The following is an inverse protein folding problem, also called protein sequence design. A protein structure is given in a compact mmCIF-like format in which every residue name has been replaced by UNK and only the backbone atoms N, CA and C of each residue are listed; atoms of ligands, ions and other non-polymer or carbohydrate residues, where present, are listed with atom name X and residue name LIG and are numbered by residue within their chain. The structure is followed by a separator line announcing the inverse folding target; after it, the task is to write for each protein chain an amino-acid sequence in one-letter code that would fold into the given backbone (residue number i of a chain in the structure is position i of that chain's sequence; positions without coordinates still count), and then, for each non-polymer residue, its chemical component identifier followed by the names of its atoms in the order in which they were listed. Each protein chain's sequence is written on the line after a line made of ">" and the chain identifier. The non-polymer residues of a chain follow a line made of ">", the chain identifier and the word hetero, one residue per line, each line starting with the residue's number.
data_IF_507623480377
#
_entry.id   IF_507623480377
#
_cell.length_a   1.000
_cell.length_b   1.000
_cell.length_c   1.000
_cell.angle_alpha   90.00
_cell.angle_beta   90.00
_cell.angle_gamma   90.00
#
_symmetry.space_group_name_H-M   'P 1'
#
loop_
_entity.id
_entity.type
_entity.pdbx_description
1 polymer ?
#
# COMPACT_ATOMS: atom_id res chain seq x y z
N UNK A 1 10.50 17.85 -8.08
CA UNK A 1 10.14 16.72 -7.19
C UNK A 1 10.15 15.70 -8.10
N UNK A 2 10.44 14.36 -7.97
CA UNK A 2 10.12 13.53 -8.62
C UNK A 2 8.48 12.99 -9.10
N UNK A 3 8.60 12.97 -10.45
CA UNK A 3 7.52 12.55 -11.45
C UNK A 3 6.80 11.40 -10.60
N UNK A 4 5.81 11.42 -9.87
CA UNK A 4 5.18 10.19 -9.03
C UNK A 4 3.70 10.28 -9.78
N UNK A 5 3.03 8.80 -9.27
CA UNK A 5 1.85 8.97 -9.43
C UNK A 5 1.23 7.38 -8.76
N UNK A 6 0.43 7.38 -7.72
CA UNK A 6 0.30 6.75 -6.78
C UNK A 6 -1.33 5.93 -7.30
N UNK A 7 -1.25 4.64 -7.16
CA UNK A 7 -1.68 3.67 -7.20
C UNK A 7 -2.72 2.62 -6.59
N UNK A 8 -3.67 2.78 -5.50
CA UNK A 8 -4.20 1.77 -4.93
C UNK A 8 -5.71 1.58 -4.97
N UNK A 9 -6.43 0.35 -4.04
CA UNK A 9 -7.73 0.08 -3.71
C UNK A 9 -8.58 1.43 -2.67
N UNK A 10 -9.94 1.64 -3.77
CA UNK A 10 -10.55 3.13 -2.91
C UNK A 10 -11.26 1.86 -2.28
N UNK A 11 -11.09 1.76 -0.56
CA UNK A 11 -12.18 1.09 0.79
C UNK A 11 -13.27 2.09 0.79
N UNK A 12 -14.14 2.30 0.63
CA UNK A 12 -15.45 2.92 0.62
C UNK A 12 -15.76 2.67 2.51
N UNK A 13 -15.68 1.76 2.69
CA UNK A 13 -16.06 1.54 4.23
C UNK A 13 -14.41 1.79 5.44
N UNK A 14 -13.18 1.71 4.30
CA UNK A 14 -12.23 1.92 5.34
C UNK A 14 -11.82 0.80 6.09
N UNK A 15 -10.87 0.35 7.55
CA UNK A 15 -10.60 -0.78 8.16
C UNK A 15 -12.47 -0.99 9.16
N UNK A 16 -12.12 0.10 9.91
CA UNK A 16 -13.35 -0.07 10.74
C UNK A 16 -13.56 0.92 11.98
N UNK A 17 -14.80 1.75 12.45
CA UNK A 17 -14.66 2.83 13.33
C UNK A 17 -14.81 2.14 14.75
N UNK A 18 -13.52 1.99 15.51
CA UNK A 18 -13.69 1.55 16.79
C UNK A 18 -14.44 2.10 17.79
N UNK A 19 -15.59 1.28 18.37
CA UNK A 19 -16.75 1.94 19.65
C UNK A 19 -16.04 0.97 20.62
N UNK A 20 -16.30 1.87 22.03
CA UNK A 20 -16.20 1.10 23.17
C UNK A 20 -17.58 1.24 24.29
N UNK A 21 -18.15 -0.12 24.31
CA UNK A 21 -19.73 0.15 25.15
C UNK A 21 -19.34 0.32 26.77
N UNK A 22 -20.21 0.20 27.22
CA UNK A 22 -20.52 0.90 28.73
C UNK A 22 -19.40 0.00 29.37
N UNK A 23 -19.18 -1.05 29.27
CA UNK A 23 -17.73 -2.56 29.67
C UNK A 23 -16.71 -2.39 29.59
N UNK A 24 -16.58 -1.48 28.47
CA UNK A 24 -14.87 -1.38 27.31
C UNK A 24 -15.09 -2.43 26.31
N UNK A 25 -15.37 -2.87 26.44
CA UNK A 25 -15.72 -3.73 24.79
C UNK A 25 -15.71 -3.01 23.33
N UNK A 26 -15.01 -3.81 22.57
CA UNK A 26 -14.51 -3.49 20.94
C UNK A 26 -15.36 -3.60 20.77
N UNK A 27 -16.50 -2.71 19.92
CA UNK A 27 -17.33 -2.93 18.85
C UNK A 27 -17.10 -2.23 17.76
N UNK A 28 -17.10 -2.46 16.52
CA UNK A 28 -16.95 -2.15 14.88
C UNK A 28 -18.41 -1.67 14.51
N UNK A 29 -18.04 -0.54 13.84
CA UNK A 29 -18.84 0.33 13.17
C UNK A 29 -18.12 0.30 11.59
N UNK A 30 -19.26 -0.15 10.95
CA UNK A 30 -18.74 0.08 9.24
C UNK A 30 -19.41 1.20 8.73
N UNK A 31 -18.58 2.51 8.30
CA UNK A 31 -19.21 3.44 7.91
C UNK A 31 -19.17 3.35 6.60
N UNK A 32 -19.92 3.34 5.34
CA UNK A 32 -19.63 3.70 3.78
C UNK A 32 -19.74 5.12 3.50
N UNK A 33 -18.66 5.70 3.45
CA UNK A 33 -18.37 7.26 2.85
C UNK A 33 -18.76 7.20 2.01
N UNK A 34 -19.49 8.92 1.55
CA UNK A 34 -20.16 9.27 0.86
C UNK A 34 -19.01 9.48 -0.07
N UNK A 35 -19.17 9.21 -1.83
CA UNK A 35 -17.73 9.62 -2.28
C UNK A 35 -17.91 10.92 -2.58
N UNK A 36 -18.97 11.94 -2.60
CA UNK A 36 -19.65 13.18 -3.11
C UNK A 36 -18.60 14.23 -1.85
N UNK A 37 -18.78 13.60 -0.67
CA UNK A 37 -18.68 14.30 0.28
C UNK A 37 -16.28 13.99 0.22
N UNK A 38 -15.83 13.10 -0.60
CA UNK A 38 -14.22 13.06 -0.65
C UNK A 38 -13.89 14.17 -1.89
N UNK A 39 -12.30 14.72 -1.68
CA UNK A 39 -12.38 15.38 -2.57
C UNK A 39 -11.12 14.36 -3.82
N UNK A 40 -12.25 13.89 -4.33
CA UNK A 40 -12.16 12.60 -5.61
C UNK A 40 -12.93 12.96 -6.60
N UNK A 41 -12.48 12.55 -7.71
CA UNK A 41 -13.28 12.48 -9.22
C UNK A 41 -13.18 11.77 -9.95
N UNK A 42 -13.90 11.39 -10.73
CA UNK A 42 -13.70 10.18 -11.69
C UNK A 42 -12.67 9.95 -12.95
N UNK A 43 -11.49 9.42 -12.76
CA UNK A 43 -10.32 9.22 -13.47
C UNK A 43 -10.86 8.92 -15.54
N UNK A 44 -10.64 10.37 -15.93
CA UNK A 44 -10.94 10.16 -17.66
C UNK A 44 -9.92 9.63 -18.88
N UNK A 45 -10.41 9.07 -19.20
CA UNK A 45 -9.51 8.71 -20.19
C UNK A 45 -8.93 10.20 -21.48
N UNK A 46 -8.32 9.75 -22.51
CA UNK A 46 -8.04 11.24 -23.33
C UNK A 46 -8.98 11.92 -24.01
N UNK A 47 -9.75 10.97 -24.33
CA UNK A 47 -11.36 11.35 -24.91
C UNK A 47 -11.91 12.30 -24.16
N UNK A 48 -11.77 12.02 -22.51
CA UNK A 48 -12.61 12.69 -21.45
C UNK A 48 -14.01 12.01 -21.00
N UNK A 49 -13.52 10.53 -21.44
CA UNK A 49 -14.52 9.86 -20.52
C UNK A 49 -13.84 9.03 -19.13
N UNK A 50 -15.01 8.94 -18.53
CA UNK A 50 -14.84 8.11 -17.00
C UNK A 50 -14.06 6.55 -17.56
N UNK A 51 -13.02 6.12 -16.80
CA UNK A 51 -12.77 5.06 -16.79
C UNK A 51 -13.08 3.82 -16.24
N UNK A 52 -13.53 3.10 -16.71
CA UNK A 52 -13.70 0.99 -16.05
C UNK A 52 -13.08 0.44 -17.28
N UNK A 53 -11.94 -0.61 -16.24
CA UNK A 53 -11.08 -1.54 -16.25
C UNK A 53 -12.24 -2.90 -16.22
N UNK A 54 -11.91 -3.61 -17.23
CA UNK A 54 -11.79 -5.07 -16.86
C UNK A 54 -11.16 -6.18 -16.59
N UNK A 55 -11.09 -7.05 -15.58
CA UNK A 55 -10.27 -7.87 -15.44
C UNK A 55 -11.52 -9.67 -15.85
N UNK A 56 -10.16 -10.16 -16.38
CA UNK A 56 -11.11 -11.32 -16.56
C UNK A 56 -10.22 -12.42 -15.99
N UNK A 57 -11.34 -13.11 -15.00
CA UNK A 57 -11.11 -14.64 -14.56
C UNK A 57 -11.71 -16.06 -15.20
N UNK A 58 -10.87 -17.26 -14.86
CA UNK A 58 -12.15 -18.38 -14.99
C UNK A 58 -13.54 -18.26 -14.95
N UNK A 59 -14.00 -17.73 -14.05
CA UNK A 59 -14.91 -17.54 -13.67
C UNK A 59 -16.09 -16.31 -13.77
N UNK A 60 -15.86 -15.15 -14.57
CA UNK A 60 -16.72 -14.54 -15.36
C UNK A 60 -15.38 -13.09 -15.36
N UNK A 61 -16.08 -11.95 -15.65
CA UNK A 61 -15.05 -10.86 -15.47
C UNK A 61 -15.21 -9.80 -14.33
N UNK A 62 -14.29 -9.01 -13.64
CA UNK A 62 -14.50 -8.19 -12.76
C UNK A 62 -14.59 -7.08 -13.44
N UNK A 63 -15.24 -5.75 -13.05
CA UNK A 63 -14.79 -4.21 -13.23
C UNK A 63 -14.81 -3.70 -12.18
N UNK A 64 -13.95 -2.24 -12.30
CA UNK A 64 -13.27 -1.59 -11.68
C UNK A 64 -13.17 0.23 -12.36
N UNK A 65 -13.79 0.34 -11.48
CA UNK A 65 -13.79 2.11 -11.93
C UNK A 65 -12.59 2.48 -11.72
N UNK A 66 -11.87 4.03 -11.88
CA UNK A 66 -10.64 4.78 -11.46
C UNK A 66 -11.56 5.90 -10.72
N UNK A 67 -10.87 6.23 -9.48
CA UNK A 67 -11.24 7.50 -9.33
C UNK A 67 -9.74 8.43 -8.86
N UNK A 68 -9.70 9.24 -9.37
CA UNK A 68 -8.39 10.10 -8.95
C UNK A 68 -8.79 11.37 -7.74
N UNK A 69 -7.58 11.66 -7.29
CA UNK A 69 -7.64 12.28 -5.90
C UNK A 69 -5.98 12.90 -6.09
N UNK A 70 -5.74 14.37 -5.74
CA UNK A 70 -4.98 15.01 -5.70
C UNK A 70 -3.83 15.17 -4.35
N UNK A 71 -3.05 14.58 -4.19
CA UNK A 71 -2.28 14.76 -3.09
C UNK A 71 -0.74 15.45 -2.95
N UNK A 72 -1.12 16.93 -2.71
CA UNK A 72 -0.17 17.61 -3.53
C UNK A 72 -0.05 17.62 -4.50
N UNK A 73 1.44 17.48 -5.10
CA UNK A 73 1.15 17.49 -6.37
C UNK A 73 1.49 16.09 -7.37
N UNK A 74 1.24 15.16 -6.50
CA UNK A 74 0.87 13.38 -6.62
C UNK A 74 -0.10 13.28 -6.88
N UNK A 75 -0.61 12.49 -8.30
CA UNK A 75 -2.05 12.03 -8.21
C UNK A 75 -2.09 10.54 -7.60
N UNK A 76 -2.72 10.49 -7.17
CA UNK A 76 -3.36 9.08 -6.56
C UNK A 76 -4.98 8.43 -7.64
N UNK A 77 -4.17 7.27 -8.06
CA UNK A 77 -5.92 6.56 -8.58
C UNK A 77 -6.19 5.71 -8.11
N UNK A 78 -7.21 5.49 -7.72
CA UNK A 78 -7.60 4.98 -6.44
C UNK A 78 -8.99 3.71 -7.52
N UNK A 79 -8.77 2.33 -7.66
CA UNK A 79 -9.59 1.27 -8.18
C UNK A 79 -10.78 1.00 -7.04
N UNK A 80 -11.97 1.07 -7.56
CA UNK A 80 -12.86 0.42 -6.77
C UNK A 80 -14.02 -0.28 -7.76
N UNK A 81 -14.18 -1.56 -7.16
CA UNK A 81 -15.25 -2.54 -6.99
C UNK A 81 -16.88 -2.02 -7.68
N UNK A 82 -17.07 -1.28 -6.77
CA UNK A 82 -18.81 -0.75 -6.79
C UNK A 82 -19.05 -0.04 -8.09
N UNK A 83 -19.34 -1.26 -9.45
CA UNK A 83 -19.53 -0.62 -10.37
C UNK A 83 -21.00 -1.54 -10.74
N UNK A 84 -21.80 -0.70 -11.80
CA UNK A 84 -22.70 -1.94 -12.24
C UNK A 84 -22.76 -2.53 -13.38
N UNK A 85 -22.70 -3.93 -13.29
CA UNK A 85 -22.51 -4.61 -14.08
C UNK A 85 -21.72 -6.00 -12.94
N UNK A 86 -20.69 -5.65 -11.75
CA UNK A 86 -20.43 -6.60 -11.13
C UNK A 86 -21.56 -6.82 -9.83
N UNK A 87 -21.10 -8.62 -9.46
CA UNK A 87 -21.98 -8.97 -8.74
C UNK A 87 -21.91 -8.60 -7.51
N UNK A 88 -23.06 -8.46 -6.56
CA UNK A 88 -23.14 -8.08 -5.10
C UNK A 88 -21.77 -8.39 -4.19
N UNK A 89 -20.83 -10.07 -4.43
CA UNK A 89 -20.06 -10.15 -4.30
C UNK A 89 -19.04 -9.18 -4.41
N UNK A 90 -18.25 -9.06 -5.90
CA UNK A 90 -17.51 -8.23 -6.43
C UNK A 90 -17.53 -7.02 -6.14
N UNK A 91 -19.05 -6.53 -6.01
CA UNK A 91 -18.75 -4.95 -5.36
C UNK A 91 -18.11 -4.69 -3.84
N UNK A 92 -18.48 -5.89 -2.98
CA UNK A 92 -17.67 -5.98 -1.67
C UNK A 92 -16.23 -6.29 -1.65
N UNK A 93 -15.68 -6.43 -2.43
CA UNK A 93 -14.09 -6.71 -2.86
C UNK A 93 -13.73 -5.23 -2.27
N UNK A 94 -14.01 -4.04 -3.14
CA UNK A 94 -13.45 -2.66 -2.35
C UNK A 94 -13.88 -2.18 -1.65
N UNK A 95 -14.72 -2.76 -0.82
CA UNK A 95 -16.10 -2.06 0.52
C UNK A 95 -14.93 -2.18 1.87
N UNK A 96 -14.09 -3.28 2.13
CA UNK A 96 -13.30 -2.99 3.55
C UNK A 96 -11.90 -3.22 3.27
N UNK A 97 -11.22 -2.58 4.00
CA UNK A 97 -9.65 -2.81 4.05
C UNK A 97 -9.16 -3.97 5.18
N UNK A 98 -8.45 -4.64 4.64
CA UNK A 98 -7.95 -6.23 5.76
C UNK A 98 -9.58 -6.63 5.92
N UNK A 99 -10.20 -6.76 4.83
CA UNK A 99 -11.55 -7.69 5.15
C UNK A 99 -11.74 -8.86 3.99
N UNK A 100 -11.87 -10.06 4.55
CA UNK A 100 -12.39 -10.81 3.59
C UNK A 100 -11.83 -12.24 4.10
N UNK A 101 -11.40 -12.93 2.92
CA UNK A 101 -10.77 -14.38 2.93
C UNK A 101 -9.32 -14.55 1.92
N UNK A 102 -9.01 -15.65 1.46
CA UNK A 102 -7.88 -15.94 0.52
C UNK A 102 -8.41 -15.55 -0.88
N UNK A 103 -9.79 -15.87 -1.02
CA UNK A 103 -10.36 -15.64 -2.42
C UNK A 103 -10.58 -14.32 -2.62
N UNK A 104 -10.99 -13.32 -1.52
CA UNK A 104 -11.36 -11.38 -1.42
C UNK A 104 -9.54 -11.21 -1.64
N UNK A 105 -9.08 -11.80 -1.02
CA UNK A 105 -7.33 -11.22 -0.61
C UNK A 105 -6.87 -11.17 -2.12
N UNK A 106 -6.31 -12.29 -3.08
CA UNK A 106 -6.27 -12.67 -4.26
C UNK A 106 -6.98 -12.43 -5.15
N UNK A 107 -8.28 -11.57 -5.21
CA UNK A 107 -8.69 -10.45 -5.80
C UNK A 107 -8.93 -9.16 -5.89
N UNK A 108 -8.62 -9.14 -4.68
CA UNK A 108 -8.24 -7.45 -4.31
C UNK A 108 -6.11 -7.21 -5.50
N UNK A 109 -6.32 -8.23 -4.92
CA UNK A 109 -4.33 -8.06 -5.32
C UNK A 109 -4.40 -8.09 -7.40
N UNK A 110 -5.49 -8.90 -7.52
CA UNK A 110 -5.76 -9.05 -9.16
C UNK A 110 -6.12 -7.76 -9.32
N UNK A 111 -6.92 -6.94 -8.90
CA UNK A 111 -7.22 -5.34 -9.09
C UNK A 111 -6.30 -4.38 -9.07
N UNK A 112 -5.55 -4.26 -7.86
CA UNK A 112 -4.48 -3.77 -7.74
C UNK A 112 -3.34 -3.87 -8.76
N UNK A 113 -3.05 -5.26 -8.85
CA UNK A 113 -1.88 -5.65 -9.45
C UNK A 113 -2.55 -5.51 -11.12
N UNK A 114 -2.98 -6.56 -11.88
CA UNK A 114 -3.33 -6.54 -13.05
C UNK A 114 -4.29 -5.00 -13.45
N UNK A 115 -5.16 -4.78 -12.69
CA UNK A 115 -5.64 -3.54 -12.96
C UNK A 115 -5.58 -2.34 -12.86
N UNK A 116 -4.81 -1.89 -11.99
CA UNK A 116 -3.61 -0.86 -11.40
C UNK A 116 -2.98 -0.24 -12.65
N UNK A 117 -1.88 -1.67 -13.81
CA UNK A 117 -1.74 -1.54 -14.93
C UNK A 117 -2.72 -1.07 -15.86
N UNK A 118 -3.44 -1.77 -15.88
CA UNK A 118 -4.66 -1.52 -16.85
C UNK A 118 -5.20 0.08 -17.02
N UNK A 119 -5.65 0.50 -16.12
CA UNK A 119 -5.79 1.79 -15.45
C UNK A 119 -4.84 2.69 -16.65
N UNK A 120 -3.72 2.79 -15.53
CA UNK A 120 -2.27 3.31 -16.11
C UNK A 120 -2.38 3.24 -17.60
N UNK A 121 -2.34 2.37 -18.37
CA UNK A 121 -2.74 2.17 -19.93
C UNK A 121 -3.80 3.23 -20.77
N UNK A 122 -5.29 2.89 -19.79
CA UNK A 122 -6.48 3.77 -20.21
C UNK A 122 -6.17 5.43 -19.65
N UNK A 123 -5.24 5.74 -18.88
CA UNK A 123 -4.53 7.44 -19.17
C UNK A 123 -3.78 7.64 -19.24
N UNK A 124 -3.13 6.88 -20.55
CA UNK A 124 -2.04 6.96 -21.19
C UNK A 124 -0.61 7.22 -20.92
N UNK A 125 -0.58 6.60 -19.66
CA UNK A 125 0.53 6.89 -18.76
C UNK A 125 1.38 5.42 -18.59
N UNK A 126 2.35 5.95 -19.08
CA UNK A 126 3.43 4.81 -19.53
C UNK A 126 5.11 5.17 -18.50
N UNK A 127 4.46 4.43 -16.87
CA UNK A 127 5.89 4.44 -15.97
C UNK A 127 6.65 4.27 -16.57
N UNK A 128 8.01 4.95 -16.09
CA UNK A 128 9.56 4.67 -16.57
C UNK A 128 9.84 3.38 -15.30
N UNK A 129 9.66 3.35 -14.24
CA UNK A 129 10.05 2.55 -13.37
C UNK A 129 8.37 2.08 -12.37
N UNK A 130 8.00 0.95 -11.94
CA UNK A 130 7.05 0.46 -11.30
C UNK A 130 7.86 0.13 -9.82
N UNK A 131 7.32 0.84 -8.55
CA UNK A 131 7.57 0.66 -7.52
C UNK A 131 6.72 -0.19 -6.53
N UNK A 132 6.67 -1.42 -6.37
CA UNK A 132 5.66 -2.07 -5.57
C UNK A 132 6.14 -2.43 -4.11
N UNK A 133 4.97 -1.83 -3.38
CA UNK A 133 4.91 -1.54 -1.85
C UNK A 133 4.36 -2.47 -1.29
N UNK A 134 5.20 -4.13 -0.87
CA UNK A 134 4.84 -5.39 -0.75
C UNK A 134 4.10 -6.43 -1.47
N UNK A 135 3.91 -7.33 -1.72
CA UNK A 135 3.34 -8.32 -2.41
C UNK A 135 2.25 -7.80 -2.71
N UNK A 136 1.50 -7.12 -2.31
CA UNK A 136 -0.03 -7.06 -2.94
C UNK A 136 -0.16 -6.49 -4.11
N UNK A 137 0.70 -6.17 -4.45
CA UNK A 137 0.63 -5.54 -6.40
C UNK A 137 1.59 -6.08 -7.10
N UNK A 138 2.36 -7.41 -6.72
CA UNK A 138 2.99 -8.41 -7.80
C UNK A 138 2.96 -8.86 -9.00
N UNK A 139 1.35 -8.85 -9.03
CA UNK A 139 0.71 -9.33 -10.27
C UNK A 139 0.95 -8.06 -11.19
N UNK A 140 0.67 -7.21 -10.70
CA UNK A 140 1.31 -5.90 -11.71
C UNK A 140 2.13 -5.93 -13.32
N UNK A 141 3.69 -6.52 -12.61
CA UNK A 141 4.75 -6.57 -13.54
C UNK A 141 4.41 -8.07 -14.24
N UNK A 142 3.60 -8.80 -14.39
CA UNK A 142 2.94 -10.10 -15.21
C UNK A 142 2.24 -9.41 -16.33
N UNK A 143 1.10 -8.34 -16.36
CA UNK A 143 0.54 -7.16 -17.18
C UNK A 143 1.33 -6.47 -18.00
N UNK A 144 2.19 -5.80 -17.40
CA UNK A 144 3.24 -5.57 -17.97
C UNK A 144 4.05 -6.05 -19.15
N UNK A 145 4.08 -7.36 -18.74
CA UNK A 145 5.13 -8.62 -19.48
C UNK A 145 4.11 -8.70 -20.96
N UNK A 146 2.90 -8.77 -20.37
CA UNK A 146 1.73 -8.77 -21.07
C UNK A 146 1.54 -8.05 -22.42
N UNK A 147 1.61 -6.85 -21.82
CA UNK A 147 1.28 -5.75 -22.46
C UNK A 147 2.99 -5.80 -23.54
N UNK A 148 3.95 -5.66 -23.08
CA UNK A 148 5.01 -6.06 -23.94
C UNK A 148 4.85 -7.13 -25.13
N UNK A 149 4.38 -8.17 -24.72
CA UNK A 149 4.64 -9.57 -25.31
C UNK A 149 3.65 -8.81 -26.90
N UNK A 150 2.20 -8.31 -26.24
CA UNK A 150 1.37 -7.85 -27.22
C UNK A 150 1.79 -6.73 -28.24
N UNK A 151 2.31 -5.94 -27.60
CA UNK A 151 2.24 -3.89 -28.49
C UNK A 151 3.99 -4.13 -28.78
N UNK A 152 4.97 -5.17 -28.57
CA UNK A 152 6.16 -5.04 -28.67
C UNK A 152 6.47 -6.43 -29.77
N UNK A 153 5.51 -7.51 -29.64
CA UNK A 153 6.09 -8.55 -30.10
C UNK A 153 6.91 -9.44 -29.64
N UNK A 154 7.69 -8.94 -28.04
CA UNK A 154 8.27 -9.81 -27.38
C UNK A 154 8.15 -10.96 -26.85
N UNK A 155 9.02 -12.26 -26.88
CA UNK A 155 8.94 -13.24 -26.10
C UNK A 155 8.78 -13.13 -24.64
N UNK A 156 8.36 -14.16 -24.03
CA UNK A 156 8.11 -13.94 -22.36
C UNK A 156 9.30 -13.34 -21.66
N UNK A 157 9.91 -14.27 -21.79
CA UNK A 157 11.28 -14.55 -21.17
C UNK A 157 12.46 -12.64 -21.43
N UNK A 158 11.89 -12.84 -22.65
CA UNK A 158 12.92 -10.78 -22.79
C UNK A 158 11.83 -9.52 -22.18
N UNK A 159 10.67 -10.25 -22.39
CA UNK A 159 9.75 -8.97 -21.60
C UNK A 159 9.98 -9.03 -20.40
N UNK A 160 9.97 -10.67 -19.64
CA UNK A 160 9.89 -10.65 -18.49
C UNK A 160 11.35 -9.93 -17.53
N UNK A 161 12.31 -10.16 -18.15
CA UNK A 161 13.34 -9.62 -18.75
C UNK A 161 13.83 -7.99 -18.36
N UNK A 162 12.83 -7.52 -19.18
CA UNK A 162 12.75 -5.93 -19.47
C UNK A 162 12.30 -5.10 -18.47
N UNK A 163 10.76 -6.29 -18.16
CA UNK A 163 9.81 -5.30 -16.67
C UNK A 163 10.35 -5.47 -15.43
N UNK A 164 11.30 -6.38 -15.04
CA UNK A 164 12.32 -6.69 -14.36
C UNK A 164 13.49 -5.58 -13.63
N UNK A 165 13.91 -4.81 -14.81
CA UNK A 165 14.73 -4.05 -15.15
C UNK A 165 13.79 -3.04 -14.69
N UNK A 166 12.52 -2.60 -14.80
CA UNK A 166 12.09 -1.32 -14.64
C UNK A 166 11.17 -1.67 -13.30
N UNK A 167 11.13 -2.88 -12.31
CA UNK A 167 10.40 -3.05 -11.55
C UNK A 167 11.32 -2.79 -10.23
N UNK A 168 10.63 -2.45 -9.33
CA UNK A 168 11.97 -1.95 -7.62
C UNK A 168 10.32 -2.69 -6.13
N UNK A 169 11.29 -3.87 -5.67
CA UNK A 169 10.35 -4.08 -4.55
C UNK A 169 10.63 -3.68 -2.78
N UNK A 170 9.58 -3.37 -2.53
CA UNK A 170 9.85 -3.00 -1.39
C UNK A 170 9.43 -4.18 0.27
N UNK A 171 9.73 -4.68 0.87
CA UNK A 171 9.22 -5.64 1.74
C UNK A 171 9.28 -5.01 3.48
N UNK A 172 8.23 -5.22 3.91
CA UNK A 172 7.74 -4.94 4.88
C UNK A 172 7.25 -5.66 6.12
N UNK A 173 7.41 -7.33 6.03
CA UNK A 173 7.23 -8.19 6.85
C UNK A 173 8.50 -8.56 7.69
N UNK A 174 8.95 -8.56 8.34
CA UNK A 174 9.92 -9.82 9.10
C UNK A 174 9.46 -10.83 9.23
N UNK A 175 8.67 -11.64 8.85
CA UNK A 175 8.28 -12.87 9.36
C UNK A 175 7.58 -13.89 8.46
N UNK A 176 8.15 -15.26 7.99
CA UNK A 176 7.75 -15.54 7.25
C UNK A 176 6.09 -16.41 7.25
N UNK A 177 5.23 -15.60 8.30
CA UNK A 177 3.87 -16.55 8.20
C UNK A 177 3.08 -14.53 7.50
N UNK A 178 3.81 -13.53 7.72
CA UNK A 178 3.30 -12.25 7.15
C UNK A 178 3.38 -12.42 5.56
N UNK A 179 3.43 -13.26 5.05
CA UNK A 179 3.38 -12.93 3.37
C UNK A 179 2.56 -13.92 2.68
N UNK A 180 1.56 -13.05 2.00
CA UNK A 180 0.81 -13.84 1.72
C UNK A 180 0.63 -15.02 0.52
N UNK A 181 0.13 -15.56 0.84
CA UNK A 181 0.12 -17.02 -0.04
C UNK A 181 -1.25 -17.69 -0.48
N UNK A 182 -1.18 -18.17 -1.56
CA UNK A 182 -2.34 -19.05 -2.48
C UNK A 182 -2.07 -19.86 -2.91
N UNK A 183 -3.02 -20.81 -2.40
CA UNK A 183 -3.46 -22.24 -2.95
C UNK A 183 -3.56 -21.99 -4.53
N UNK A 184 -2.69 -23.08 -5.71
CA UNK A 184 -2.75 -22.81 -7.09
C UNK A 184 -4.15 -23.03 -7.82
N UNK A 185 -5.05 -23.72 -7.35
CA UNK A 185 -6.26 -23.58 -8.03
C UNK A 185 -7.06 -22.14 -7.83
N UNK A 186 -6.32 -21.68 -6.86
CA UNK A 186 -6.80 -20.00 -6.43
C UNK A 186 -6.11 -18.91 -7.58
N UNK A 187 -4.97 -19.02 -7.76
CA UNK A 187 -3.98 -19.23 -8.89
C UNK A 187 -4.58 -19.22 -10.36
N UNK A 188 -5.03 -20.32 -10.66
CA UNK A 188 -5.18 -20.20 -11.85
C UNK A 188 -6.64 -19.88 -11.86
N UNK A 189 -7.63 -20.20 -11.28
CA UNK A 189 -8.78 -19.38 -11.18
C UNK A 189 -8.72 -18.08 -11.45
N UNK A 190 -7.90 -17.21 -11.20
CA UNK A 190 -8.01 -15.92 -10.78
C UNK A 190 -6.89 -15.22 -12.26
N UNK A 191 -6.25 -15.93 -12.40
CA UNK A 191 -4.64 -15.37 -13.13
C UNK A 191 -4.93 -16.62 -14.12
N UNK A 192 -5.52 -17.70 -14.56
CA UNK A 192 -5.16 -18.39 -15.86
C UNK A 192 -5.84 -17.55 -16.91
N UNK A 193 -6.58 -16.62 -17.19
CA UNK A 193 -6.78 -15.71 -18.18
C UNK A 193 -5.72 -15.09 -18.38
N UNK A 194 -4.83 -14.48 -18.03
CA UNK A 194 -3.71 -13.75 -18.15
C UNK A 194 -2.77 -14.34 -17.83
N UNK A 195 -2.33 -16.10 -17.92
CA UNK A 195 -1.80 -16.96 -17.93
C UNK A 195 -1.63 -17.14 -19.30
N UNK A 196 -3.03 -17.66 -19.80
CA UNK A 196 -3.08 -18.31 -21.39
C UNK A 196 -2.51 -16.97 -22.17
N UNK A 197 -2.53 -15.59 -22.20
CA UNK A 197 -2.32 -14.43 -22.55
C UNK A 197 -0.78 -14.57 -23.13
N UNK A 198 -0.29 -15.14 -21.45
CA UNK A 198 1.39 -14.89 -21.83
C UNK A 198 1.98 -16.03 -22.60
N UNK A 199 1.25 -16.82 -22.42
CA UNK A 199 1.45 -18.66 -23.12
C UNK A 199 2.24 -19.36 -22.37
N UNK A 200 2.43 -18.91 -21.58
CA UNK A 200 2.82 -19.98 -20.46
C UNK A 200 2.30 -21.10 -19.62
N UNK A 201 2.76 -21.93 -19.34
CA UNK A 201 2.53 -23.42 -18.82
C UNK A 201 1.58 -22.78 -17.09
N UNK A 202 0.83 -23.68 -16.47
CA UNK A 202 0.61 -23.92 -15.32
C UNK A 202 2.02 -24.13 -14.35
N UNK A 203 2.47 -24.70 -15.01
CA UNK A 203 3.68 -25.10 -13.39
C UNK A 203 4.81 -24.24 -13.71
N UNK A 204 4.97 -23.39 -15.10
CA UNK A 204 5.76 -21.79 -15.07
C UNK A 204 5.21 -20.76 -14.72
N UNK A 205 3.64 -20.25 -14.67
CA UNK A 205 3.39 -19.33 -13.47
C UNK A 205 3.80 -19.96 -11.63
N UNK A 206 3.25 -21.37 -11.46
CA UNK A 206 3.38 -21.04 -9.93
C UNK A 206 4.75 -21.03 -9.78
N UNK A 207 5.69 -21.39 -10.40
CA UNK A 207 7.40 -21.50 -10.16
C UNK A 207 7.71 -20.35 -10.06
N UNK A 208 7.32 -18.94 -10.57
CA UNK A 208 7.32 -17.89 -10.23
C UNK A 208 7.10 -17.31 -9.06
N UNK A 209 5.45 -17.81 -8.04
CA UNK A 209 5.62 -17.29 -6.48
C UNK A 209 6.33 -18.63 -5.77
N UNK A 210 6.99 -19.88 -6.44
CA UNK A 210 7.28 -20.98 -5.36
C UNK A 210 8.90 -20.26 -5.08
N UNK A 211 9.71 -20.41 -3.74
CA UNK A 211 11.35 -20.66 -3.82
C UNK A 211 11.59 -21.47 -4.50
N UNK A 212 10.82 -23.07 -4.27
CA UNK A 212 11.22 -24.20 -5.26
C UNK A 212 10.58 -24.35 -6.74
N UNK A 213 10.50 -23.54 -7.59
CA UNK A 213 9.82 -23.87 -8.57
C UNK A 213 8.98 -25.35 -9.09
N UNK A 214 9.80 -26.31 -8.55
CA UNK A 214 9.91 -27.66 -9.16
C UNK A 214 8.93 -28.21 -8.03
N UNK A 215 8.69 -27.34 -6.60
CA UNK A 215 8.04 -28.10 -5.42
C UNK A 215 6.74 -27.87 -5.72
N UNK A 216 5.61 -28.88 -5.90
CA UNK A 216 4.35 -28.68 -6.33
C UNK A 216 3.30 -28.68 -4.82
N UNK A 217 3.96 -29.06 -4.29
CA UNK A 217 3.59 -28.80 -2.47
C UNK A 217 3.31 -27.17 -1.98
N UNK A 218 4.35 -26.49 -2.57
CA UNK A 218 4.48 -24.93 -2.24
C UNK A 218 3.07 -23.94 -2.76
N UNK A 219 2.49 -23.00 -2.02
CA UNK A 219 1.89 -22.71 -2.42
C UNK A 219 2.35 -21.05 -2.88
N UNK A 220 1.67 -20.56 -4.13
CA UNK A 220 1.85 -18.99 -4.73
C UNK A 220 2.32 -17.98 -3.75
N UNK A 221 3.46 -17.76 -3.48
CA UNK A 221 4.08 -16.47 -2.20
C UNK A 221 3.91 -15.14 -3.26
N UNK A 222 3.36 -14.10 -3.22
CA UNK A 222 3.14 -12.99 -3.54
C UNK A 222 4.63 -12.43 -3.33
N UNK A 223 5.36 -12.64 -2.59
CA UNK A 223 6.49 -11.57 -1.71
C UNK A 223 7.87 -12.80 -2.73
N UNK A 224 7.59 -13.56 -3.40
CA UNK A 224 8.78 -14.22 -3.85
C UNK A 224 8.49 -13.94 -5.63
N UNK A 225 7.26 -13.49 -5.96
CA UNK A 225 7.49 -12.82 -7.12
C UNK A 225 7.62 -11.84 -7.46
N UNK A 226 7.28 -10.95 -6.11
CA UNK A 226 8.22 -9.37 -6.22
C UNK A 226 9.03 -9.18 -6.23
N UNK A 227 10.09 -10.57 -5.53
CA UNK A 227 11.31 -10.80 -5.54
C UNK A 227 11.93 -11.24 -6.76
N UNK A 228 11.09 -12.35 -7.77
CA UNK A 228 12.05 -12.54 -8.80
C UNK A 228 11.79 -11.37 -9.83
N UNK A 229 10.52 -10.51 -9.91
CA UNK A 229 10.06 -9.53 -11.02
C UNK A 229 11.14 -8.22 -11.14
N UNK A 230 11.66 -7.92 -9.71
CA UNK A 230 12.27 -7.03 -9.66
C UNK A 230 13.89 -7.24 -9.60
N UNK A 231 13.88 -6.02 -10.18
CA UNK A 231 15.82 -5.82 -10.44
C UNK A 231 16.46 -5.11 -8.84
N UNK A 232 16.02 -4.64 -8.27
CA UNK A 232 16.62 -4.24 -6.53
C UNK A 232 15.15 -4.66 -5.53
N UNK A 233 15.48 -5.13 -4.46
CA UNK A 233 14.68 -5.03 -3.90
C UNK A 233 14.97 -4.78 -2.10
N UNK A 234 14.63 -3.99 -1.44
CA UNK A 234 14.96 -3.34 0.06
C UNK A 234 13.87 -3.73 0.76
N UNK A 235 14.54 -3.56 2.21
CA UNK A 235 13.95 -3.73 3.57
C UNK A 235 13.70 -2.28 4.08
N UNK A 236 12.62 -1.94 4.66
CA UNK A 236 12.70 -0.47 5.64
C UNK A 236 13.49 -0.35 6.53
N UNK A 237 14.57 -1.11 6.75
CA UNK A 237 15.34 -0.89 7.80
C UNK A 237 16.44 -1.67 7.62
N UNK A 238 18.13 -1.26 8.19
CA UNK A 238 19.02 -1.78 8.31
C UNK A 238 19.13 -3.38 8.80
N UNK A 239 18.17 -3.59 9.92
CA UNK A 239 18.69 -4.58 11.07
C UNK A 239 17.42 -5.64 10.07
N UNK A 240 16.50 -4.93 9.20
CA UNK A 240 15.05 -5.70 8.96
C UNK A 240 16.08 -6.11 7.35
N UNK A 241 16.94 -5.65 7.01
CA UNK A 241 17.55 -6.43 5.52
C UNK A 241 18.35 -7.13 5.98
N UNK A 242 19.08 -7.36 7.28
CA UNK A 242 19.73 -8.67 7.50
C UNK A 242 18.54 -9.88 7.71
N UNK A 243 17.25 -9.54 8.36
CA UNK A 243 16.76 -9.93 8.52
C UNK A 243 15.61 -10.79 7.20
N UNK A 244 15.94 -10.21 6.09
CA UNK A 244 14.92 -10.71 4.86
C UNK A 244 16.22 -11.22 4.12
N UNK A 245 17.65 -10.94 3.78
CA UNK A 245 18.43 -12.04 3.14
C UNK A 245 18.11 -13.08 3.81
N UNK A 246 18.79 -13.35 5.31
CA UNK A 246 18.18 -14.68 5.80
C UNK A 246 16.69 -15.64 5.54
N UNK A 247 15.91 -14.57 5.30
CA UNK A 247 14.82 -15.54 5.44
C UNK A 247 14.31 -15.65 3.84
N UNK A 248 14.92 -15.16 3.04
CA UNK A 248 14.62 -15.74 1.67
C UNK A 248 16.26 -16.26 1.05
N UNK A 249 17.06 -16.46 1.78
CA UNK A 249 18.52 -16.92 1.42
C UNK A 249 17.85 -18.44 0.37
N UNK A 250 17.09 -19.15 0.51
CA UNK A 250 16.55 -20.25 -0.61
C UNK A 250 16.03 -19.71 -2.07
N UNK A 251 15.64 -18.39 -1.92
CA UNK A 251 15.87 -18.19 -3.31
C UNK A 251 17.31 -18.01 -4.47
N UNK A 252 17.79 -17.84 -3.59
CA UNK A 252 19.63 -17.51 -4.48
C UNK A 252 20.26 -18.79 -3.20
N UNK A 253 20.14 -20.50 -3.83
CA UNK A 253 21.14 -21.04 -2.71
C UNK A 253 22.99 -21.09 -3.19
N UNK A 254 23.30 -20.09 -4.52
CA UNK A 254 24.24 -19.85 -4.43
C UNK A 254 25.15 -19.13 -3.90
N UNK A 255 24.38 -18.04 -3.18
CA UNK A 255 24.73 -17.13 -2.72
C UNK A 255 25.14 -16.89 -1.05
N UNK A 256 26.43 -16.43 -0.69
CA UNK A 256 26.59 -16.28 0.66
C UNK A 256 24.96 -14.86 1.14
N UNK A 257 24.85 -15.58 2.39
CA UNK A 257 24.00 -14.51 2.93
C UNK A 257 23.64 -13.08 2.26
N UNK A 258 25.14 -12.21 2.94
CA UNK A 258 25.34 -10.13 1.95
C UNK A 258 25.65 -10.36 1.26
N UNK A 259 25.46 -11.23 -0.06
CA UNK A 259 25.24 -11.19 -1.61
C UNK A 259 23.60 -11.37 -1.99
N UNK A 260 23.00 -11.55 -1.30
CA UNK A 260 21.58 -11.64 -1.53
C UNK A 260 20.99 -10.26 -1.82
N UNK A 261 20.58 -10.04 -2.80
CA UNK A 261 20.11 -8.66 -3.63
C UNK A 261 19.08 -8.17 -2.95
N UNK A 262 18.87 -8.55 -1.57
CA UNK A 262 17.79 -7.30 -0.75
C UNK A 262 18.53 -6.14 0.12
N UNK A 263 18.55 -5.35 -0.25
CA UNK A 263 19.25 -3.95 0.62
C UNK A 263 18.26 -3.12 2.05
N UNK A 264 18.70 -2.41 1.84
CA UNK A 264 17.81 -1.47 2.59
C UNK A 264 17.30 -0.01 2.12
N UNK A 265 16.20 0.58 2.64
CA UNK A 265 16.04 2.00 2.72
C UNK A 265 14.90 1.99 4.05
N UNK A 266 15.91 2.83 4.97
CA UNK A 266 15.29 3.48 6.28
C UNK A 266 14.02 3.86 5.82
N UNK A 267 12.61 3.66 6.67
CA UNK A 267 11.50 4.12 6.43
C UNK A 267 11.72 5.83 7.14
N UNK A 268 10.96 6.69 6.12
CA UNK A 268 10.98 8.11 6.95
C UNK A 268 9.52 9.09 6.93
N UNK A 269 8.67 9.97 8.20
CA UNK A 269 7.96 10.77 7.93
C UNK A 269 8.11 11.97 7.36
N UNK A 270 6.83 12.31 6.71
CA UNK A 270 6.90 13.70 6.07
C UNK A 270 6.54 14.78 7.43
N UNK A 271 8.20 15.16 7.86
CA UNK A 271 8.41 15.87 8.73
C UNK A 271 7.10 17.34 8.96
N UNK A 272 6.61 18.45 7.97
CA UNK A 272 5.98 19.12 7.52
C UNK A 272 3.93 18.35 8.54
N UNK A 273 3.66 17.30 8.17
CA UNK A 273 2.54 16.27 8.66
C UNK A 273 2.49 16.09 10.38
N UNK A 274 3.88 15.19 10.81
CA UNK A 274 4.35 15.29 12.13
C UNK A 274 4.59 15.86 13.05
N UNK A 275 5.42 17.01 12.31
CA UNK A 275 5.34 17.98 13.27
C UNK A 275 4.43 18.81 14.09
N UNK A 276 4.39 19.04 15.45
CA UNK A 276 3.88 19.67 16.02
C UNK A 276 4.04 21.90 16.02
N UNK A 277 3.00 21.83 15.18
CA UNK A 277 3.35 23.88 15.08
C UNK A 277 3.86 24.40 16.10
N UNK A 278 3.81 24.16 17.55
CA UNK A 278 4.68 24.73 18.59
C UNK A 278 6.42 24.19 18.41
N UNK A 279 6.19 22.62 18.35
CA UNK A 279 8.17 22.54 18.42
C UNK A 279 8.25 23.09 16.78
N UNK A 280 7.52 23.62 15.41
CA UNK A 280 7.85 24.02 14.45
C UNK A 280 8.54 25.22 14.85
N UNK A 281 7.64 25.93 15.66
CA UNK A 281 7.92 27.38 16.17
C UNK A 281 9.04 27.37 17.27
N UNK A 282 9.63 26.59 17.83
CA UNK A 282 11.01 26.20 18.89
C UNK A 282 12.22 25.90 18.30
N UNK A 283 11.67 24.72 16.80
CA UNK A 283 12.85 24.57 15.62
C UNK A 283 13.29 26.16 14.80
N UNK A 284 12.10 27.00 14.33
CA UNK A 284 12.09 28.05 13.70
C UNK A 284 13.32 29.32 14.04
N UNK A 285 13.42 29.44 15.70
CA UNK A 285 13.79 29.89 16.19
C UNK A 285 15.44 29.71 16.76
N UNK A 286 15.61 28.20 16.92
CA UNK A 286 16.77 27.70 17.47
C UNK A 286 17.70 27.15 15.84
N UNK A 287 17.16 26.52 15.11
CA UNK A 287 17.70 26.03 13.69
C UNK A 287 18.39 27.14 12.82
N UNK A 288 19.21 26.69 11.70
CA UNK A 288 19.57 27.67 10.78
C UNK A 288 17.95 28.24 9.99
N UNK A 289 18.21 28.98 9.45
CA UNK A 289 16.83 29.74 8.34
C UNK A 289 16.07 29.10 7.71
N UNK A 290 16.75 28.06 6.90
CA UNK A 290 16.25 27.31 6.05
C UNK A 290 16.38 26.15 6.34
N UNK A 291 16.15 25.72 7.40
CA UNK A 291 16.33 24.06 8.27
C UNK A 291 14.65 23.07 7.50
N UNK A 292 13.75 23.65 7.22
CA UNK A 292 12.57 22.67 6.59
C UNK A 292 13.51 22.65 5.27
N UNK A 293 14.10 23.21 4.22
CA UNK A 293 14.69 22.66 2.94
C UNK A 293 16.15 21.45 2.87
N UNK A 294 16.54 22.21 4.43
CA UNK A 294 18.06 21.13 5.07
C UNK A 294 17.64 19.67 5.92
N UNK A 295 16.78 19.50 6.27
CA UNK A 295 16.36 18.29 7.59
C UNK A 295 16.60 16.78 6.64
N UNK A 296 17.25 17.09 5.77
CA UNK A 296 18.32 15.62 5.53
C UNK A 296 19.64 15.64 5.72
N UNK A 297 19.85 17.28 6.54
CA UNK A 297 21.52 17.15 6.74
C UNK A 297 21.46 17.18 8.35
N UNK A 298 22.74 15.95 8.81
CA UNK A 298 22.47 15.32 10.58
C UNK A 298 23.13 17.15 11.39
N UNK A 299 23.93 17.62 10.52
CA UNK A 299 24.27 18.45 11.13
C UNK A 299 23.07 20.24 11.65
N UNK A 300 21.83 20.16 10.57
CA UNK A 300 20.84 20.76 10.86
C UNK A 300 20.53 20.44 12.14
N UNK A 301 20.36 19.02 12.59
CA UNK A 301 19.50 18.66 13.32
C UNK A 301 20.59 19.06 15.01
N UNK A 302 21.99 19.16 15.07
CA UNK A 302 22.92 19.59 16.29
C UNK A 302 22.30 20.76 17.06
N UNK A 303 21.75 21.67 15.92
CA UNK A 303 21.12 22.99 16.95
C UNK A 303 20.12 22.74 18.22
N UNK A 304 19.26 21.24 17.83
CA UNK A 304 18.74 20.84 19.04
C UNK A 304 19.66 21.13 20.49
N UNK A 305 20.77 20.96 20.67
CA UNK A 305 21.63 20.75 21.78
C UNK A 305 22.37 22.04 22.00
N UNK A 306 21.79 23.37 21.33
CA UNK A 306 21.88 24.46 21.99
C UNK A 306 20.33 24.90 22.91
N UNK A 307 19.53 24.15 22.38
CA UNK A 307 17.73 24.78 22.90
C UNK A 307 18.12 24.65 24.50
N UNK A 308 17.57 25.68 25.05
CA UNK A 308 17.41 25.83 26.60
C UNK A 308 16.40 24.46 27.31
N UNK A 309 16.61 23.90 27.85
CA UNK A 309 15.94 22.35 28.53
C UNK A 309 14.04 23.24 28.53
N UNK A 310 14.49 24.33 29.70
CA UNK A 310 13.31 24.65 29.96
C UNK A 310 12.19 25.32 28.70
N UNK A 311 13.04 25.39 28.02
CA UNK A 311 11.90 25.98 26.81
C UNK A 311 11.21 24.43 25.85
N UNK A 312 12.08 23.63 26.27
CA UNK A 312 11.68 22.34 25.69
C UNK A 312 10.61 21.54 26.35
N UNK A 313 10.54 21.57 27.47
CA UNK A 313 10.20 21.41 28.80
C UNK A 313 8.41 22.29 28.71
N UNK A 314 8.57 23.06 28.98
CA UNK A 314 7.45 24.43 28.53
C UNK A 314 6.72 24.09 27.10
N UNK A 315 7.45 23.90 25.90
CA UNK A 315 6.71 23.30 24.68
C UNK A 315 5.92 21.98 25.00
N UNK A 316 6.49 21.38 25.47
CA UNK A 316 6.52 19.86 26.20
C UNK A 316 4.73 19.72 26.72
N UNK A 317 5.21 20.67 27.64
CA UNK A 317 3.74 21.03 28.69
C UNK A 317 2.76 21.39 27.95
N UNK A 318 2.98 22.10 27.12
CA UNK A 318 1.99 23.28 26.04
C UNK A 318 1.35 22.13 25.37
N UNK A 319 1.44 21.21 24.60
CA UNK A 319 1.38 20.29 24.02
C UNK A 319 0.53 19.04 24.58
N UNK A 320 1.49 18.97 26.17
CA UNK A 320 0.48 17.57 26.30
C UNK A 320 -0.96 18.57 27.29
N UNK A 321 -1.26 19.66 27.90
CA UNK A 321 -2.36 20.72 27.71
C UNK A 321 -2.75 20.58 26.78
N UNK A 322 -2.58 20.88 25.40
CA UNK A 322 -3.43 19.98 24.29
C UNK A 322 -4.15 19.09 23.77
N UNK A 323 -3.13 17.45 24.46
CA UNK A 323 -4.08 16.44 24.54
C UNK A 323 -4.54 16.59 25.75
N UNK A 324 -5.10 16.89 26.44
CA UNK A 324 -5.21 16.55 27.76
C UNK A 324 -7.18 17.19 27.26
N UNK A 325 -7.07 18.72 27.00
CA UNK A 325 -8.13 18.85 26.44
C UNK A 325 -8.68 18.53 25.53
N UNK A 326 -7.88 17.64 24.45
CA UNK A 326 -8.52 16.97 23.51
C UNK A 326 -9.04 15.40 23.91
N UNK A 327 -8.79 15.18 25.05
CA UNK A 327 -9.71 13.63 25.37
C UNK A 327 -10.21 14.04 26.39
N UNK A 328 -10.27 15.06 27.09
CA UNK A 328 -11.14 15.42 27.63
C UNK A 328 -12.75 15.31 27.13
N UNK A 329 -12.59 16.60 26.21
CA UNK A 329 -13.59 16.66 24.98
C UNK A 329 -13.93 15.50 24.24
N UNK A 330 -12.90 14.40 23.96
CA UNK A 330 -13.50 13.44 23.68
C UNK A 330 -14.44 12.15 24.23
N UNK A 331 -13.61 11.98 25.80
CA UNK A 331 -14.32 11.47 26.51
C UNK A 331 -16.17 11.75 26.86
N UNK A 332 -15.98 13.54 27.20
CA UNK A 332 -17.47 13.97 27.71
C UNK A 332 -18.54 13.33 26.26
N UNK A 333 -17.73 13.49 24.82
CA UNK A 333 -18.35 13.17 23.95
C UNK A 333 -18.99 11.74 24.05
N UNK A 334 -18.07 10.93 24.21
CA UNK A 334 -18.20 9.64 24.47
C UNK A 334 -19.63 9.22 25.18
N UNK A 335 -19.57 9.58 26.56
CA UNK A 335 -19.98 9.52 28.21
C UNK A 335 -21.33 9.81 27.72
N UNK A 336 -21.81 10.96 26.82
CA UNK A 336 -23.10 11.51 25.98
C UNK A 336 -23.78 10.22 25.36
N UNK A 337 -22.63 9.73 24.56
CA UNK A 337 -23.48 8.63 23.93
C UNK A 337 -23.60 7.50 23.86
N UNK A 338 -23.03 7.06 25.27
CA UNK A 338 -22.93 5.54 25.68
C UNK A 338 -24.44 5.67 26.74
N UNK A 339 -25.28 7.32 26.58
CA UNK A 339 -26.41 7.43 27.99
C UNK A 339 -26.14 7.60 29.36
N UNK A 340 -24.37 8.10 29.85
CA UNK A 340 -24.35 8.13 30.79
C UNK A 340 -24.91 9.63 31.56
N UNK A 341 -24.76 9.44 32.76
CA UNK A 341 -25.21 10.65 33.41
C UNK A 341 -24.51 12.78 33.07
N UNK A 342 -25.29 13.16 33.27
CA UNK A 342 -24.24 14.57 33.22
C UNK A 342 -23.87 14.85 33.90
N UNK A 343 -23.91 14.02 34.99
CA UNK A 343 -22.81 14.09 36.32
C UNK A 343 -21.29 13.66 35.80
N UNK A 344 -21.63 12.62 35.10
CA UNK A 344 -20.39 12.37 34.51
C UNK A 344 -19.48 13.14 33.31
N UNK A 345 -20.62 13.07 32.86
CA UNK A 345 -20.23 13.93 31.06
C UNK A 345 -19.51 14.96 31.31
N UNK A 346 -19.96 15.71 32.74
CA UNK A 346 -19.08 16.91 33.12
C UNK A 346 -18.23 16.60 33.68
N UNK A 347 -18.19 15.81 34.68
CA UNK A 347 -16.66 15.67 34.88
C UNK A 347 -15.41 15.06 34.54
N UNK A 348 -16.19 14.43 33.00
CA UNK A 348 -15.14 14.39 32.38
C UNK A 348 -14.40 15.76 31.22
N UNK A 349 -15.04 16.45 31.45
CA UNK A 349 -14.61 17.92 30.81
C UNK A 349 -13.30 18.62 31.34
#
# INVERSE_FOLDING_TARGET
>A
GVPLVGIGLFYDQGYFKQHLDENGYQNEEYINVKTENLPIEPALDPDGNPITISLDTRNGTLLAKVWLMHVGRVKLYLLDCDVEGNSPQDRELTARLYGGDERTRIRQELVLGVGGVKALRALGITPGVYHLNEGHSAFGPLEVIRERMHDNGMTFDDAMREVAQQTVFTTHTPVPAGHDRFDGGLVEEHLGPLRDQLGISYEQLMGMGRVEPQNEGEPFCMTVVGLKMSRRANAVSSLHGHISRRMWAHLWPWRVEEEIPIGHITNGVHVPSWLAWQMRQLYDRHFPVEWPQRMGEPEVWQAIHSVDPGELWETHNALKNLLLSFVRRRVSRQCRRRGESDDIVEAAR
#
